data_IF_887896475061
#
_entry.id   IF_887896475061
#
_cell.length_a   1.000
_cell.length_b   1.000
_cell.length_c   1.000
_cell.angle_alpha   90.00
_cell.angle_beta   90.00
_cell.angle_gamma   90.00
#
_symmetry.space_group_name_H-M   'P 1'
#
loop_
_entity.id
_entity.type
_entity.pdbx_description
1 polymer ?
#
# COMPACT_ATOMS: atom_id res chain seq x y z
N UNK A 1 -6.31 2.17 -21.01
CA UNK A 1 -5.58 1.42 -20.02
C UNK A 1 -3.77 2.02 -19.80
N UNK A 2 -3.87 2.60 -18.86
CA UNK A 2 -2.29 2.87 -19.15
C UNK A 2 -1.16 1.05 -18.38
N UNK A 3 -0.54 1.10 -18.75
CA UNK A 3 0.52 0.06 -18.58
C UNK A 3 1.10 -0.05 -17.47
N UNK A 4 1.57 -0.52 -16.47
CA UNK A 4 2.11 -0.62 -15.17
C UNK A 4 4.01 -0.42 -15.51
N UNK A 5 4.45 0.19 -15.83
CA UNK A 5 6.08 0.77 -16.27
C UNK A 5 6.78 -0.80 -14.87
N UNK A 6 7.26 -1.24 -15.75
CA UNK A 6 8.00 -2.19 -14.50
C UNK A 6 9.00 -1.73 -13.44
N UNK A 7 9.12 -0.69 -13.74
CA UNK A 7 10.21 0.42 -12.72
C UNK A 7 9.28 0.47 -11.43
N UNK A 8 7.92 0.70 -11.96
CA UNK A 8 7.13 1.26 -10.49
C UNK A 8 6.84 -0.11 -9.17
N UNK A 9 6.90 -1.30 -9.90
CA UNK A 9 6.88 -2.39 -9.18
C UNK A 9 7.81 -3.06 -8.65
N UNK A 10 8.76 -2.46 -8.93
CA UNK A 10 10.77 -2.70 -8.62
C UNK A 10 10.52 -1.66 -7.81
N UNK A 11 9.80 -0.13 -7.43
CA UNK A 11 10.06 0.67 -6.79
C UNK A 11 9.38 0.41 -5.29
N UNK A 12 8.29 0.08 -5.86
CA UNK A 12 7.46 -0.66 -4.58
C UNK A 12 8.08 -1.50 -3.73
N UNK A 13 8.27 -2.64 -4.74
CA UNK A 13 8.83 -3.88 -4.19
C UNK A 13 10.75 -3.28 -3.36
N UNK A 14 10.80 -2.18 -3.38
CA UNK A 14 11.84 -2.08 -2.79
C UNK A 14 11.61 -0.71 -1.45
N UNK A 15 10.14 -0.56 -1.45
CA UNK A 15 9.67 0.62 -0.23
C UNK A 15 9.34 -0.49 0.76
N UNK A 16 8.76 -1.61 0.11
CA UNK A 16 7.93 -2.31 1.04
C UNK A 16 9.35 -3.27 1.75
N UNK A 17 10.47 -3.62 1.11
CA UNK A 17 11.62 -4.76 1.91
C UNK A 17 12.24 -3.80 2.37
N UNK A 18 12.29 -2.26 2.23
CA UNK A 18 13.45 -1.08 3.01
C UNK A 18 12.31 -1.14 4.74
N UNK A 19 11.30 -1.38 4.71
CA UNK A 19 10.13 -0.76 5.52
C UNK A 19 10.69 -1.84 6.86
N UNK A 20 10.76 -3.26 6.29
CA UNK A 20 11.20 -4.31 7.87
C UNK A 20 9.73 -5.31 8.24
N UNK A 21 8.61 -4.56 7.83
CA UNK A 21 7.46 -5.75 8.35
C UNK A 21 7.81 -6.88 7.90
N UNK A 22 7.12 -8.22 8.00
CA UNK A 22 6.68 -9.46 7.31
C UNK A 22 5.93 -9.07 6.69
N UNK A 23 5.99 -9.45 5.31
CA UNK A 23 5.28 -9.34 4.06
C UNK A 23 4.69 -10.23 3.39
N UNK A 24 5.36 -11.54 4.03
CA UNK A 24 5.41 -13.12 4.02
C UNK A 24 3.70 -13.69 3.47
N UNK A 25 2.96 -13.12 4.41
CA UNK A 25 1.09 -13.50 3.53
C UNK A 25 0.42 -12.56 3.48
N UNK A 26 0.98 -11.56 2.71
CA UNK A 26 0.07 -10.36 2.11
C UNK A 26 0.25 -10.76 0.92
N UNK A 27 -0.75 -10.09 0.14
CA UNK A 27 -0.92 -10.05 -1.55
C UNK A 27 -1.54 -9.00 -1.85
N UNK A 28 -1.28 -8.54 -3.14
CA UNK A 28 -1.63 -7.90 -4.38
C UNK A 28 -2.64 -7.90 -5.00
N UNK A 29 -3.64 -7.04 -3.58
CA UNK A 29 -5.41 -7.60 -3.59
C UNK A 29 -6.30 -6.63 -4.80
N UNK A 30 -5.76 -5.70 -5.24
CA UNK A 30 -6.42 -4.95 -6.28
C UNK A 30 -5.41 -3.23 -6.60
N UNK A 31 -5.89 -3.13 -7.91
CA UNK A 31 -4.85 -2.17 -8.51
C UNK A 31 -6.10 -0.91 -8.96
N UNK A 32 -6.74 -0.53 -8.25
CA UNK A 32 -8.46 0.55 -8.56
C UNK A 32 -7.94 1.68 -9.09
N UNK A 33 -6.51 2.46 -9.17
CA UNK A 33 -6.09 3.42 -10.13
C UNK A 33 -4.36 2.87 -10.02
N UNK A 34 -3.86 3.75 -11.49
CA UNK A 34 -2.66 3.82 -11.87
C UNK A 34 -1.10 3.98 -10.68
N UNK A 35 -2.02 4.68 -9.81
CA UNK A 35 -1.34 5.26 -8.46
C UNK A 35 -1.86 5.10 -7.03
N UNK A 36 -2.35 3.38 -7.52
CA UNK A 36 -2.29 3.01 -6.01
C UNK A 36 -2.55 1.39 -6.26
N UNK A 37 -1.79 0.82 -5.43
CA UNK A 37 -1.61 -0.98 -4.83
C UNK A 37 -1.95 -1.13 -3.84
N UNK A 38 -3.06 -1.83 -4.05
CA UNK A 38 -3.71 -2.30 -2.05
C UNK A 38 -3.37 -3.74 -1.95
N UNK A 39 -2.49 -3.72 -0.58
CA UNK A 39 -2.21 -5.24 -0.51
C UNK A 39 -2.72 -5.32 1.12
N UNK A 40 -3.38 -6.96 1.04
CA UNK A 40 -3.95 -7.15 1.93
C UNK A 40 -3.11 -8.64 2.66
N UNK A 41 -3.35 -8.87 4.05
CA UNK A 41 -3.25 -10.27 4.60
C UNK A 41 -4.54 -10.61 5.12
N UNK A 42 -5.59 -11.51 3.90
CA UNK A 42 -6.61 -11.44 4.63
C UNK A 42 -7.17 -12.23 6.17
N UNK A 43 -5.91 -13.57 6.05
CA UNK A 43 -6.33 -14.57 7.53
C UNK A 43 -5.98 -13.30 9.14
N UNK A 44 -5.16 -12.18 8.82
CA UNK A 44 -5.34 -11.89 10.14
C UNK A 44 -6.28 -10.41 9.60
N UNK A 45 -6.45 -9.75 8.50
CA UNK A 45 -7.46 -9.14 8.07
C UNK A 45 -6.37 -7.31 8.72
N UNK A 46 -5.24 -7.57 7.82
CA UNK A 46 -4.66 -6.63 7.94
C UNK A 46 -4.23 -5.96 6.57
N UNK A 47 -4.38 -4.62 6.20
CA UNK A 47 -4.63 -4.07 5.02
C UNK A 47 -3.91 -2.99 4.88
N UNK A 48 -3.06 -2.62 3.68
CA UNK A 48 -2.39 -1.21 3.33
C UNK A 48 -2.12 -1.27 2.18
N UNK A 49 -2.17 0.79 1.87
CA UNK A 49 -2.07 0.89 0.66
C UNK A 49 -0.57 1.06 0.07
N UNK A 50 -0.01 1.10 -1.46
CA UNK A 50 1.02 1.79 -1.55
C UNK A 50 0.18 2.76 -2.75
N UNK A 51 0.90 4.56 -2.52
CA UNK A 51 0.03 5.33 -3.09
C UNK A 51 0.84 6.37 -3.94
N UNK A 52 0.48 6.89 -5.23
CA UNK A 52 1.69 8.05 -5.68
C UNK A 52 0.64 9.13 -5.36
N UNK A 53 0.90 10.10 -4.81
CA UNK A 53 -0.05 11.60 -4.74
C UNK A 53 0.79 12.57 -5.71
N UNK A 54 0.86 14.04 -5.38
CA UNK A 54 1.47 15.19 -5.93
C UNK A 54 3.03 14.80 -5.77
N UNK A 55 3.61 14.55 -5.33
CA UNK A 55 5.43 14.55 -5.25
C UNK A 55 5.76 13.48 -6.07
N UNK A 56 4.79 12.58 -6.84
CA UNK A 56 5.03 11.47 -7.64
C UNK A 56 6.15 10.50 -6.67
N UNK A 57 5.88 10.51 -5.67
CA UNK A 57 6.70 9.31 -4.82
C UNK A 57 6.02 8.23 -4.33
N UNK A 58 6.45 7.21 -4.75
CA UNK A 58 5.07 5.90 -3.91
C UNK A 58 5.45 6.19 -2.25
N UNK A 59 4.63 5.56 -1.74
CA UNK A 59 4.41 6.08 -0.22
C UNK A 59 3.51 4.51 0.45
N UNK A 60 3.50 4.80 2.10
CA UNK A 60 2.75 3.61 2.37
C UNK A 60 1.54 4.59 2.65
N UNK A 61 -0.12 4.08 2.47
CA UNK A 61 -0.88 5.03 3.24
C UNK A 61 -2.11 3.71 3.56
N UNK A 62 -3.51 4.70 4.44
CA UNK A 62 -4.53 3.73 4.70
C UNK A 62 -5.48 4.39 4.58
N UNK A 63 -6.61 3.70 4.33
CA UNK A 63 -8.27 4.64 4.12
C UNK A 63 -8.49 5.32 5.60
N UNK A 64 -8.83 6.50 5.27
CA UNK A 64 -9.46 6.86 6.25
C UNK A 64 -10.55 7.60 5.87
N UNK A 65 -11.85 7.95 6.42
CA UNK A 65 -13.10 8.38 5.93
C UNK A 65 -13.15 8.35 4.45
N UNK A 66 -12.94 6.70 3.72
CA UNK A 66 -13.00 6.92 2.80
C UNK A 66 -11.98 7.11 1.75
N UNK A 67 -11.34 7.74 1.92
CA UNK A 67 -9.56 8.53 1.72
C UNK A 67 -8.06 7.65 1.74
N UNK A 68 -7.29 7.91 0.97
CA UNK A 68 -5.94 7.44 1.26
C UNK A 68 -5.34 8.78 1.96
N UNK A 69 -4.41 7.90 3.30
CA UNK A 69 -3.49 8.75 3.96
C UNK A 69 -2.72 8.37 4.23
N UNK A 70 -1.38 9.36 4.01
CA UNK A 70 0.05 8.37 4.08
C UNK A 70 0.75 8.38 5.64
N UNK A 71 1.08 7.12 5.50
CA UNK A 71 1.91 6.14 6.32
C UNK A 71 3.49 6.99 6.23
N UNK A 72 3.89 6.37 7.62
CA UNK A 72 5.51 6.42 7.30
C UNK A 72 5.85 4.94 7.66
N UNK A 73 5.26 4.22 8.19
CA UNK A 73 5.64 2.78 8.10
C UNK A 73 4.30 1.51 7.10
N UNK A 74 4.28 0.61 7.05
CA UNK A 74 3.02 -0.87 6.92
C UNK A 74 2.73 -0.48 7.95
N UNK A 75 2.99 -0.72 9.08
CA UNK A 75 2.41 -1.27 10.68
C UNK A 75 1.36 -0.07 10.61
N UNK A 76 1.79 1.52 10.73
CA UNK A 76 1.51 2.62 10.97
C UNK A 76 -0.23 2.38 10.09
N UNK A 77 -0.05 2.06 8.89
CA UNK A 77 -0.86 1.99 8.02
C UNK A 77 -2.12 1.02 8.28
N UNK A 78 -1.51 0.20 8.43
CA UNK A 78 -2.10 -1.22 9.38
C UNK A 78 -3.30 -0.84 10.49
N UNK A 79 -2.50 -0.51 11.55
CA UNK A 79 -3.61 0.31 12.89
C UNK A 79 -4.33 1.29 12.51
N UNK A 80 -3.74 2.18 11.56
CA UNK A 80 -4.79 3.19 11.08
C UNK A 80 -5.87 3.02 10.14
N UNK A 81 -5.64 1.98 9.24
CA UNK A 81 -6.48 1.46 8.39
C UNK A 81 -8.20 1.49 9.10
N UNK A 82 -9.25 1.78 8.42
CA UNK A 82 -10.48 2.26 8.54
C UNK A 82 -11.37 1.09 8.35
N UNK A 83 -10.84 -0.06 7.32
CA UNK A 83 -11.60 -0.66 6.79
C UNK A 83 -11.58 -2.16 7.06
N UNK A 84 -11.02 -2.06 8.88
CA UNK A 84 -11.53 -3.27 9.77
C UNK A 84 -12.47 -2.80 10.98
N UNK A 85 -12.27 -1.16 11.22
CA UNK A 85 -13.31 -0.99 12.05
C UNK A 85 -14.59 -0.29 11.88
#
# INVERSE_FOLDING_TARGET
>A
MKIFQKTDFDTIAELIANDGYDVSAFELLEIPHPKVFCFGNEEKGEYFDVVKFFDDKWQFSYIENGSNKLAHSIEEAIMKNEWLK
#
